data_IF_311829683053
#
_entry.id   IF_311829683053
#
_cell.length_a   1.000
_cell.length_b   1.000
_cell.length_c   1.000
_cell.angle_alpha   90.00
_cell.angle_beta   90.00
_cell.angle_gamma   90.00
#
_symmetry.space_group_name_H-M   'P 1'
#
loop_
_entity.id
_entity.type
_entity.pdbx_description
1 polymer ?
#
# COMPACT_ATOMS: atom_id res chain seq x y z
N UNK A 1 -10.22 -16.45 14.81
CA UNK A 1 -8.68 -15.56 13.93
C UNK A 1 -9.27 -14.61 13.01
N UNK A 2 -7.98 -13.97 13.06
CA UNK A 2 -8.37 -12.21 12.52
C UNK A 2 -9.02 -12.98 10.97
N UNK A 3 -10.03 -11.82 10.66
CA UNK A 3 -10.34 -12.23 9.00
C UNK A 3 -9.48 -11.46 8.44
N UNK A 4 -8.83 -12.41 7.09
CA UNK A 4 -8.13 -12.17 6.24
C UNK A 4 -8.75 -10.90 4.94
N UNK A 5 -7.57 -10.02 5.20
CA UNK A 5 -8.22 -8.77 4.30
C UNK A 5 -9.02 -9.13 3.28
N UNK A 6 -8.82 -10.28 2.49
CA UNK A 6 -9.44 -10.53 0.81
C UNK A 6 -11.12 -10.80 1.48
N UNK A 7 -11.33 -11.44 2.59
CA UNK A 7 -13.03 -11.22 3.04
C UNK A 7 -13.56 -10.40 3.05
N UNK A 8 -13.30 -9.13 3.76
CA UNK A 8 -13.83 -7.86 4.38
C UNK A 8 -13.97 -7.02 2.81
N UNK A 9 -13.41 -7.22 1.53
CA UNK A 9 -13.37 -5.87 1.01
C UNK A 9 -14.06 -6.08 -0.07
N UNK A 10 -14.52 -7.40 -0.63
CA UNK A 10 -15.71 -7.79 -1.39
C UNK A 10 -16.96 -7.21 -1.72
N UNK A 11 -17.55 -6.22 -0.95
CA UNK A 11 -18.25 -5.74 -0.72
C UNK A 11 -19.77 -5.14 -1.38
N UNK A 12 -18.76 -4.05 -2.52
CA UNK A 12 -19.33 -2.69 -3.27
C UNK A 12 -19.22 -1.34 -2.17
N UNK A 13 -18.55 -1.72 -1.48
CA UNK A 13 -18.42 -0.58 -0.26
C UNK A 13 -17.04 0.16 -0.82
N UNK A 14 -16.92 1.29 0.04
CA UNK A 14 -15.28 1.74 -0.02
C UNK A 14 -14.71 1.27 1.07
N UNK A 15 -13.66 0.81 0.98
CA UNK A 15 -12.67 0.50 2.01
C UNK A 15 -11.11 1.77 2.10
N UNK A 16 -10.60 1.63 3.21
CA UNK A 16 -9.51 2.60 3.01
C UNK A 16 -7.91 1.68 3.53
N UNK A 17 -7.47 1.41 2.34
CA UNK A 17 -5.98 0.33 2.95
C UNK A 17 -4.80 0.99 2.86
N UNK A 18 -3.96 0.37 3.22
CA UNK A 18 -2.76 1.20 3.91
C UNK A 18 -1.91 -0.23 4.14
N UNK A 19 -0.51 0.20 3.63
CA UNK A 19 0.15 -0.77 4.10
C UNK A 19 1.67 0.12 4.42
N UNK A 20 2.68 -0.43 5.27
CA UNK A 20 3.80 0.36 5.40
C UNK A 20 4.70 -1.13 5.51
N UNK A 21 6.02 -0.21 4.98
CA UNK A 21 7.22 -1.02 5.23
C UNK A 21 8.58 -0.49 5.56
N UNK A 22 9.56 -0.53 6.48
CA UNK A 22 10.58 0.05 6.86
C UNK A 22 11.69 -0.61 6.84
N UNK A 23 12.67 -0.14 6.05
CA UNK A 23 14.13 -0.95 5.63
C UNK A 23 14.74 -1.10 6.71
N UNK A 24 14.67 -0.19 8.00
CA UNK A 24 15.70 -0.23 9.37
C UNK A 24 15.30 -1.48 9.82
N UNK A 25 14.41 -2.47 10.25
CA UNK A 25 13.64 -3.31 11.17
C UNK A 25 13.39 -4.48 9.81
N UNK A 26 13.23 -4.15 8.51
CA UNK A 26 12.14 -5.18 7.76
C UNK A 26 10.83 -5.18 7.88
N UNK A 27 10.49 -4.17 8.48
CA UNK A 27 9.12 -4.72 9.28
C UNK A 27 8.02 -3.94 8.38
N UNK A 28 7.12 -4.99 8.02
CA UNK A 28 5.41 -4.63 7.53
C UNK A 28 4.45 -4.69 8.25
N UNK A 29 3.34 -3.68 8.05
CA UNK A 29 1.98 -3.70 8.26
C UNK A 29 1.32 -3.20 7.49
N UNK A 30 -0.18 -3.72 7.58
CA UNK A 30 -1.17 -3.40 6.43
C UNK A 30 -2.94 -3.23 7.62
N UNK A 31 -3.18 -2.23 6.77
CA UNK A 31 -4.19 -1.39 7.69
C UNK A 31 -5.94 -1.72 7.03
N UNK A 32 -6.67 -2.08 6.86
CA UNK A 32 -7.97 -1.48 7.09
C UNK A 32 -8.73 -1.33 7.37
N UNK A 33 -9.56 0.10 7.05
CA UNK A 33 -10.36 0.56 7.51
C UNK A 33 -9.70 1.42 8.90
N UNK A 34 -8.64 2.07 8.55
CA UNK A 34 -8.07 2.52 10.15
C UNK A 34 -7.43 1.38 10.62
N UNK A 35 -7.66 0.45 11.19
CA UNK A 35 -7.07 -0.68 11.82
C UNK A 35 -6.24 -1.26 10.91
N UNK A 36 -5.23 -2.02 11.83
CA UNK A 36 -3.92 -3.16 11.93
C UNK A 36 -4.71 -4.48 11.82
N UNK A 37 -4.42 -4.34 10.63
CA UNK A 37 -4.83 -6.34 9.72
C UNK A 37 -3.62 -7.48 9.65
N UNK A 38 -3.02 -6.76 9.78
CA UNK A 38 -1.33 -8.06 9.60
C UNK A 38 -0.55 -7.04 10.26
N UNK A 39 0.96 -7.62 10.73
CA UNK A 39 2.04 -7.19 10.86
C UNK A 39 3.14 -8.20 10.67
N UNK A 40 4.46 -8.24 10.68
CA UNK A 40 5.29 -9.13 10.70
C UNK A 40 6.64 -8.03 10.32
N UNK A 41 7.65 -9.25 10.66
CA UNK A 41 8.93 -8.65 10.31
C UNK A 41 9.76 -9.45 9.21
N UNK A 42 10.99 -9.43 8.34
CA UNK A 42 11.66 -10.01 7.09
C UNK A 42 10.46 -9.81 5.69
N UNK A 43 9.83 -8.69 5.94
CA UNK A 43 9.08 -8.41 4.47
C UNK A 43 9.91 -8.51 3.19
N UNK A 44 11.36 -8.27 3.27
CA UNK A 44 12.11 -8.29 1.97
C UNK A 44 13.44 -9.71 2.72
N UNK A 45 13.57 -10.26 1.56
CA UNK A 45 15.05 -11.40 1.56
C UNK A 45 15.83 -10.71 1.65
N UNK A 46 17.00 -11.08 2.65
CA UNK A 46 18.14 -10.50 2.94
C UNK A 46 18.97 -9.88 1.60
N UNK A 47 18.72 -10.94 0.66
CA UNK A 47 19.25 -10.71 -0.84
C UNK A 47 18.20 -9.41 -1.75
N UNK A 48 17.28 -8.87 -1.18
CA UNK A 48 16.74 -8.32 -1.56
C UNK A 48 16.56 -6.63 -0.70
N UNK A 49 17.76 -7.01 0.41
CA UNK A 49 17.68 -5.38 1.00
C UNK A 49 17.83 -3.99 -0.17
N UNK A 50 16.95 -3.21 -0.18
CA UNK A 50 16.98 -2.68 -1.19
C UNK A 50 17.98 -1.34 -1.39
N UNK A 51 18.96 -1.95 -2.18
CA UNK A 51 19.72 -0.80 -2.76
C UNK A 51 19.05 -0.53 -4.17
N UNK A 52 17.99 -0.47 -4.15
CA UNK A 52 17.31 -0.21 -5.53
C UNK A 52 17.23 1.75 -5.17
N UNK A 53 17.71 2.08 -6.26
CA UNK A 53 17.20 3.68 -6.47
C UNK A 53 16.37 3.93 -7.55
N UNK A 54 14.91 3.89 -7.09
CA UNK A 54 14.06 4.76 -7.85
C UNK A 54 14.07 5.44 -9.04
N UNK A 55 15.40 5.78 -9.51
CA UNK A 55 15.51 6.89 -10.41
C UNK A 55 14.82 6.27 -11.43
N UNK A 56 14.75 4.86 -11.97
CA UNK A 56 14.34 4.93 -13.43
C UNK A 56 13.08 3.94 -13.15
N UNK A 57 12.21 3.75 -12.08
CA UNK A 57 11.03 3.30 -11.62
C UNK A 57 9.76 3.94 -12.88
N UNK A 58 8.60 2.77 -12.53
CA UNK A 58 7.29 3.49 -13.14
C UNK A 58 6.33 2.90 -12.04
N UNK A 59 5.19 3.63 -11.63
CA UNK A 59 4.84 3.52 -10.92
C UNK A 59 2.94 2.71 -11.83
N UNK A 60 2.89 2.37 -11.74
CA UNK A 60 1.11 1.68 -12.66
C UNK A 60 0.26 1.42 -11.85
N UNK A 61 -0.60 2.49 -11.88
CA UNK A 61 -2.33 1.20 -11.22
C UNK A 61 -2.77 0.61 -12.25
N UNK A 62 -3.62 -0.33 -11.81
CA UNK A 62 -4.61 -0.71 -12.16
C UNK A 62 -4.79 -2.02 -13.13
N UNK A 63 -2.99 -3.05 -13.31
CA UNK A 63 -2.75 -3.84 -13.67
C UNK A 63 -1.58 -4.55 -13.35
N UNK A 64 -0.87 -5.66 -13.43
CA UNK A 64 0.16 -5.97 -13.09
C UNK A 64 1.30 -5.98 -14.05
N UNK A 65 2.59 -5.46 -13.84
CA UNK A 65 3.44 -5.23 -15.12
C UNK A 65 4.90 -6.07 -14.39
N UNK A 66 4.42 -6.86 -15.50
CA UNK A 66 6.29 -8.11 -15.56
C UNK A 66 7.53 -7.42 -15.88
N UNK A 67 7.22 -6.43 -16.25
CA UNK A 67 8.14 -5.56 -16.98
C UNK A 67 8.33 -4.06 -17.89
N UNK A 68 8.95 -3.54 -17.87
CA UNK A 68 8.97 -2.19 -18.47
C UNK A 68 8.59 -2.16 -19.63
N UNK A 69 7.54 -1.67 -19.87
CA UNK A 69 6.49 -1.40 -21.24
C UNK A 69 6.07 -2.77 -21.30
N UNK A 70 5.95 -3.68 -20.57
CA UNK A 70 4.95 -5.39 -20.82
C UNK A 70 4.00 -5.34 -21.15
N UNK A 71 3.13 -6.16 -21.56
CA UNK A 71 1.92 -6.39 -21.35
C UNK A 71 1.30 -6.31 -20.16
N UNK A 72 0.25 -5.22 -19.71
CA UNK A 72 -0.78 -5.29 -18.39
C UNK A 72 -1.33 -6.64 -18.40
N UNK A 73 -1.38 -8.04 -17.90
CA UNK A 73 -2.00 -8.57 -17.55
C UNK A 73 -2.32 -8.40 -15.86
N UNK A 74 -3.88 -9.39 -16.09
CA UNK A 74 -4.00 -9.20 -14.35
C UNK A 74 -4.80 -7.85 -13.89
N UNK A 75 -6.02 -7.49 -14.85
CA UNK A 75 -6.72 -5.72 -14.94
C UNK A 75 -7.61 -5.78 -13.07
N UNK A 76 -7.08 -4.75 -12.37
CA UNK A 76 -8.12 -4.54 -11.75
C UNK A 76 -9.12 -3.89 -12.08
N UNK A 77 -10.25 -4.87 -11.22
CA UNK A 77 -11.53 -4.28 -11.69
C UNK A 77 -12.39 -3.40 -10.58
N UNK A 78 -12.16 -2.86 -10.24
CA UNK A 78 -13.00 -1.63 -9.27
C UNK A 78 -12.97 -0.29 -9.35
N UNK A 79 -12.95 0.60 -8.62
CA UNK A 79 -12.69 1.90 -8.44
C UNK A 79 -11.83 2.18 -7.30
N UNK A 80 -11.12 3.12 -7.98
CA UNK A 80 -9.86 3.90 -6.89
C UNK A 80 -9.51 5.27 -7.07
N UNK A 81 -9.53 5.65 -5.76
CA UNK A 81 -9.51 7.07 -5.48
C UNK A 81 -8.27 7.51 -4.33
N UNK A 82 -7.80 8.59 -3.87
CA UNK A 82 -6.79 9.24 -3.13
C UNK A 82 -5.78 7.90 -2.88
N UNK A 83 -4.60 7.43 -3.85
CA UNK A 83 -3.79 6.71 -3.94
C UNK A 83 -2.45 7.81 -3.67
N UNK A 84 -1.84 7.42 -2.56
CA UNK A 84 -0.79 8.54 -1.84
C UNK A 84 0.42 7.49 -1.39
N UNK A 85 1.46 8.15 -1.63
CA UNK A 85 3.09 7.10 -1.02
C UNK A 85 3.53 8.54 -0.34
N UNK A 86 4.11 7.40 0.73
CA UNK A 86 5.48 8.57 1.67
C UNK A 86 6.51 8.07 1.37
N UNK A 87 7.42 8.58 2.18
CA UNK A 87 8.56 8.07 2.13
C UNK A 87 9.00 8.04 3.15
N UNK A 88 8.51 7.78 4.01
CA UNK A 88 8.39 7.28 5.93
C UNK A 88 6.84 6.60 6.10
N UNK A 89 7.12 5.63 7.17
CA UNK A 89 5.87 5.27 7.82
C UNK A 89 5.51 6.25 8.35
N UNK A 90 3.86 5.96 8.36
CA UNK A 90 2.78 7.19 8.89
C UNK A 90 2.55 5.92 10.59
N UNK A 91 2.13 6.80 11.13
CA UNK A 91 1.84 6.27 12.33
C UNK A 91 0.42 5.73 12.69
N UNK A 92 0.37 4.88 13.51
CA UNK A 92 -1.07 4.23 13.33
C UNK A 92 -2.24 5.29 13.36
N UNK A 93 -2.07 6.32 14.33
CA UNK A 93 -2.82 7.67 14.93
C UNK A 93 -3.01 8.24 13.34
N UNK A 94 -2.15 8.50 12.31
CA UNK A 94 -2.22 9.28 11.54
C UNK A 94 -3.09 8.32 10.05
N UNK A 95 -2.90 7.13 10.15
CA UNK A 95 -3.77 5.82 9.52
C UNK A 95 -5.09 5.74 9.75
N UNK A 96 -5.27 6.15 10.99
CA UNK A 96 -6.58 5.90 11.37
C UNK A 96 -7.70 6.91 11.17
N UNK A 97 -6.89 8.49 11.38
CA UNK A 97 -7.19 9.53 10.75
C UNK A 97 -7.34 10.19 9.48
N UNK A 98 -6.74 9.04 8.66
CA UNK A 98 -7.46 9.30 6.72
C UNK A 98 -8.09 8.43 6.43
N UNK A 99 -7.99 7.19 7.84
CA UNK A 99 -9.69 6.58 7.24
C UNK A 99 -11.17 6.90 7.70
N UNK A 100 -10.77 8.30 8.61
CA UNK A 100 -12.07 8.54 8.49
C UNK A 100 -12.21 10.17 8.20
N UNK A 101 -11.67 10.28 6.98
CA UNK A 101 -11.70 12.01 6.67
C UNK A 101 -11.29 11.44 5.18
N UNK A 102 -12.80 12.61 4.11
CA UNK A 102 -12.51 12.88 3.28
C UNK A 102 -10.93 13.22 2.77
N UNK A 103 -10.55 12.15 1.33
CA UNK A 103 -9.38 12.32 1.12
C UNK A 103 -8.92 13.93 0.74
N UNK A 104 -7.76 14.09 1.32
CA UNK A 104 -7.03 15.66 1.69
C UNK A 104 -5.72 15.79 1.93
N UNK A 105 -5.22 14.49 2.68
CA UNK A 105 -3.69 14.15 2.76
C UNK A 105 -2.92 14.42 1.25
N UNK A 106 -1.68 15.34 1.82
CA UNK A 106 -0.67 15.07 0.55
C UNK A 106 0.08 13.94 0.61
N UNK A 107 0.43 12.79 -0.24
CA UNK A 107 1.37 11.88 0.70
C UNK A 107 2.86 12.96 -0.26
N UNK A 108 3.87 12.80 0.02
CA UNK A 108 5.04 13.76 -0.23
C UNK A 108 5.91 12.82 -1.47
N UNK A 109 5.84 11.66 -1.88
CA UNK A 109 6.10 11.10 -2.84
C UNK A 109 5.47 10.63 -4.15
N UNK A 110 3.96 10.50 -3.50
CA UNK A 110 3.08 10.35 -4.94
C UNK A 110 1.90 10.94 -3.88
N UNK A 111 0.83 11.55 -4.82
CA UNK A 111 -0.07 12.30 -4.26
C UNK A 111 -1.22 12.76 -5.20
N UNK A 112 -2.61 11.88 -4.97
CA UNK A 112 -3.65 12.02 -5.96
C UNK A 112 -4.21 13.79 -6.16
#
# INVERSE_FOLDING_TARGET
>A
MPSSIGDDVFDSHWHHYCASWTDSTNAWKTYLNGTLKGHGEEALSMEDSLQCPLHDGSIVLGADQDGYQSKMDEPFLGNMTAVNIWNRELTDTEIADLAKKCPSEIGNFLSW
#
